data_IF_647946317766
#
_entry.id   IF_647946317766
#
_cell.length_a   1.000
_cell.length_b   1.000
_cell.length_c   1.000
_cell.angle_alpha   90.00
_cell.angle_beta   90.00
_cell.angle_gamma   90.00
#
_symmetry.space_group_name_H-M   'P 1'
#
loop_
_entity.id
_entity.type
_entity.pdbx_description
1 polymer ?
#
# COMPACT_ATOMS: atom_id res chain seq x y z
N UNK A 1 13.25 25.84 1.76
CA UNK A 1 11.80 25.29 2.01
C UNK A 1 10.94 25.81 3.26
N UNK A 2 10.01 26.16 2.60
CA UNK A 2 8.95 26.74 3.77
C UNK A 2 8.27 25.50 4.72
N UNK A 3 7.87 26.22 6.25
CA UNK A 3 7.83 24.92 6.91
C UNK A 3 6.38 24.02 6.60
N UNK A 4 5.32 24.68 5.36
CA UNK A 4 4.48 23.92 5.06
C UNK A 4 4.68 23.05 3.90
N UNK A 5 5.81 22.76 3.28
CA UNK A 5 6.46 22.42 2.35
C UNK A 5 7.03 21.09 3.14
N UNK A 6 7.72 21.20 3.69
CA UNK A 6 8.50 20.26 5.62
C UNK A 6 7.08 19.60 5.52
N UNK A 7 6.07 20.12 6.47
CA UNK A 7 4.92 19.32 6.97
C UNK A 7 3.87 18.74 6.11
N UNK A 8 3.59 18.98 4.91
CA UNK A 8 2.96 18.39 3.86
C UNK A 8 3.82 16.87 3.56
N UNK A 9 5.34 16.87 3.08
CA UNK A 9 6.28 16.12 2.87
C UNK A 9 5.88 15.28 4.11
N UNK A 10 5.78 15.41 5.40
CA UNK A 10 5.60 14.31 6.45
C UNK A 10 4.76 13.83 6.69
N UNK A 11 3.30 14.66 6.08
CA UNK A 11 2.08 14.03 6.01
C UNK A 11 2.30 12.56 4.98
N UNK A 12 2.21 13.30 3.49
CA UNK A 12 2.01 12.30 2.25
C UNK A 12 2.96 11.07 2.92
N UNK A 13 4.34 11.02 3.70
CA UNK A 13 4.89 10.47 3.74
C UNK A 13 4.54 9.43 4.72
N UNK A 14 3.49 9.66 5.97
CA UNK A 14 2.90 8.89 6.71
C UNK A 14 1.83 8.31 6.31
N UNK A 15 1.13 8.76 4.90
CA UNK A 15 -0.09 8.52 4.30
C UNK A 15 -0.01 7.09 3.78
N UNK A 16 1.38 7.37 2.61
CA UNK A 16 1.97 6.29 2.02
C UNK A 16 2.24 5.15 2.81
N UNK A 17 2.95 4.93 3.98
CA UNK A 17 3.64 4.52 4.82
C UNK A 17 2.33 3.32 5.23
N UNK A 18 1.05 4.32 6.02
CA UNK A 18 0.06 3.45 6.44
C UNK A 18 -0.37 2.97 5.48
N UNK A 19 -1.06 3.13 4.43
CA UNK A 19 -1.47 2.64 3.02
C UNK A 19 -0.95 1.26 2.76
N UNK A 20 0.61 1.18 2.59
CA UNK A 20 1.60 0.34 2.31
C UNK A 20 1.27 -0.98 2.90
N UNK A 21 1.44 -0.29 4.60
CA UNK A 21 1.21 -1.66 5.67
C UNK A 21 -0.76 -2.23 5.69
N UNK A 22 -1.26 -1.34 5.56
CA UNK A 22 -2.62 -1.45 5.30
C UNK A 22 -2.64 -2.27 4.02
N UNK A 23 -2.72 -2.21 3.16
CA UNK A 23 -2.49 -3.48 1.95
C UNK A 23 -1.76 -4.87 2.25
N UNK A 24 -0.66 -4.54 2.81
CA UNK A 24 -0.26 -5.69 3.73
C UNK A 24 -1.35 -6.74 4.53
N UNK A 25 -1.89 -6.17 5.53
CA UNK A 25 -2.63 -6.80 6.38
C UNK A 25 -3.78 -6.96 5.28
N UNK A 26 -4.54 -6.70 4.64
CA UNK A 26 -5.39 -7.11 3.61
C UNK A 26 -5.09 -8.52 2.73
N UNK A 27 -4.08 -8.14 2.12
CA UNK A 27 -3.36 -9.47 1.75
C UNK A 27 -3.08 -10.61 2.48
N UNK A 28 -2.79 -10.16 3.69
CA UNK A 28 -2.32 -11.24 4.41
C UNK A 28 -3.78 -11.90 5.21
N UNK A 29 -4.63 -11.53 5.26
CA UNK A 29 -5.99 -11.73 5.62
C UNK A 29 -6.51 -12.76 4.48
N UNK A 30 -6.54 -11.74 3.35
CA UNK A 30 -7.05 -12.53 1.85
C UNK A 30 -6.53 -13.99 2.14
N UNK A 31 -5.32 -14.05 2.13
CA UNK A 31 -4.64 -15.40 1.81
C UNK A 31 -5.27 -16.30 3.10
N UNK A 32 -5.30 -16.12 4.10
CA UNK A 32 -5.66 -16.66 5.14
C UNK A 32 -7.10 -16.84 4.73
N UNK A 33 -8.48 -16.47 4.68
CA UNK A 33 -9.45 -16.87 3.93
C UNK A 33 -9.38 -17.21 3.06
N UNK A 34 -8.62 -17.24 2.04
CA UNK A 34 -8.56 -18.40 0.57
C UNK A 34 -8.21 -19.67 0.90
N UNK A 35 -7.31 -19.89 2.02
CA UNK A 35 -7.00 -21.34 2.75
C UNK A 35 -8.03 -22.08 3.39
N UNK A 36 -8.86 -21.04 3.41
CA UNK A 36 -9.95 -21.44 4.82
C UNK A 36 -11.23 -21.76 3.74
N UNK A 37 -11.72 -21.01 3.06
CA UNK A 37 -12.87 -21.34 2.03
C UNK A 37 -12.75 -21.86 0.94
N UNK A 38 -11.71 -22.48 0.52
CA UNK A 38 -11.56 -23.45 -0.96
C UNK A 38 -12.31 -22.68 -2.15
N UNK A 39 -12.80 -21.63 -2.13
CA UNK A 39 -13.94 -21.14 -2.71
C UNK A 39 -13.31 -20.45 -4.40
N UNK A 40 -13.82 -21.43 -5.47
CA UNK A 40 -13.61 -21.02 -6.87
C UNK A 40 -13.55 -19.62 -7.13
N UNK A 41 -14.12 -18.12 -6.49
CA UNK A 41 -13.99 -17.03 -6.80
C UNK A 41 -12.85 -16.23 -6.17
N UNK A 42 -11.98 -17.17 -5.10
CA UNK A 42 -10.95 -16.56 -4.54
C UNK A 42 -9.71 -15.60 -5.48
N UNK A 43 -9.48 -16.64 -6.12
CA UNK A 43 -8.31 -16.28 -7.96
C UNK A 43 -8.53 -15.21 -8.01
N UNK A 44 -9.56 -14.26 -7.96
CA UNK A 44 -9.83 -12.87 -8.50
C UNK A 44 -9.71 -12.07 -7.19
N UNK A 45 -10.57 -12.21 -5.68
CA UNK A 45 -9.94 -11.79 -4.94
C UNK A 45 -8.35 -11.47 -4.43
N UNK A 46 -8.04 -12.68 -4.69
CA UNK A 46 -5.96 -12.66 -4.91
C UNK A 46 -5.00 -11.74 -5.38
N UNK A 47 -5.90 -12.02 -7.10
CA UNK A 47 -5.09 -10.84 -7.87
C UNK A 47 -5.30 -9.72 -7.56
N UNK A 48 -6.65 -9.23 -7.16
CA UNK A 48 -7.22 -7.52 -7.17
C UNK A 48 -6.48 -7.45 -5.84
N UNK A 49 -6.12 -8.42 -4.54
CA UNK A 49 -5.23 -7.57 -3.76
C UNK A 49 -3.35 -7.40 -3.52
N UNK A 50 -3.25 -8.60 -4.33
CA UNK A 50 -1.74 -8.81 -5.05
C UNK A 50 -1.60 -7.40 -5.94
N UNK A 51 -2.11 -6.98 -6.69
CA UNK A 51 -2.62 -5.52 -7.61
C UNK A 51 -2.37 -4.77 -6.46
N UNK A 52 -3.30 -4.17 -5.65
CA UNK A 52 -3.20 -3.49 -4.33
C UNK A 52 -1.66 -3.03 -3.73
N UNK A 53 -1.51 -4.22 -3.19
CA UNK A 53 0.27 -4.04 -2.61
C UNK A 53 1.01 -3.65 -3.49
N UNK A 54 0.59 -4.14 -5.08
CA UNK A 54 1.87 -4.00 -6.10
C UNK A 54 1.89 -2.28 -5.84
N UNK A 55 0.13 -1.54 -6.57
CA UNK A 55 0.33 -0.24 -6.71
C UNK A 55 0.50 0.51 -5.48
N UNK A 56 0.50 0.20 -3.98
CA UNK A 56 0.59 0.79 -2.79
C UNK A 56 2.04 0.63 -2.91
N UNK A 57 3.06 0.02 -2.59
CA UNK A 57 4.52 -0.31 -3.29
C UNK A 57 4.97 1.05 -3.61
N UNK A 58 4.15 1.10 -4.84
CA UNK A 58 4.75 2.09 -6.17
C UNK A 58 4.22 3.25 -5.88
N UNK A 59 2.94 3.56 -4.72
CA UNK A 59 3.39 4.71 -4.36
C UNK A 59 4.03 5.41 -3.41
N UNK A 60 4.34 4.25 -2.59
CA UNK A 60 5.20 4.12 -1.80
C UNK A 60 6.81 4.81 -2.01
N UNK A 61 7.22 3.96 -3.06
CA UNK A 61 8.41 4.25 -3.54
C UNK A 61 8.29 6.35 -4.70
N UNK A 62 7.15 6.19 -5.24
CA UNK A 62 6.86 7.70 -5.77
C UNK A 62 7.55 8.59 -4.71
N UNK A 63 6.79 8.79 -3.41
CA UNK A 63 6.65 9.55 -2.19
C UNK A 63 8.02 9.75 -2.07
N UNK A 64 8.71 8.74 -1.33
CA UNK A 64 9.90 8.38 -1.19
C UNK A 64 11.24 8.98 -1.86
N UNK A 65 10.81 8.97 -3.35
CA UNK A 65 11.74 9.71 -4.49
C UNK A 65 11.52 11.25 -4.46
N UNK A 66 9.91 11.55 -4.32
CA UNK A 66 9.70 13.03 -4.36
C UNK A 66 10.31 13.66 -2.92
N UNK A 67 10.42 13.15 -2.24
CA UNK A 67 11.04 13.55 -1.06
C UNK A 67 13.13 13.97 -1.27
N UNK A 68 13.20 12.71 -1.74
CA UNK A 68 14.90 12.75 -1.97
C UNK A 68 15.34 13.86 -3.41
N UNK A 69 14.63 14.17 -4.36
CA UNK A 69 15.01 14.51 -5.45
C UNK A 69 14.54 16.23 -5.63
N UNK A 70 14.29 16.71 -4.30
CA UNK A 70 13.35 18.23 -3.97
C UNK A 70 14.42 18.59 -2.86
#
# INVERSE_FOLDING_TARGET
MDFKDIAFKVVISLFAIFYYLYALVVSKQVKIMDKTLQDEHNGFILFVTSLQVTISLVILIIVLLSILII
#
